data_IF_351280443440
#
_entry.id   IF_351280443440
#
_cell.length_a   1.000
_cell.length_b   1.000
_cell.length_c   1.000
_cell.angle_alpha   90.00
_cell.angle_beta   90.00
_cell.angle_gamma   90.00
#
_symmetry.space_group_name_H-M   'P 1'
#
loop_
_entity.id
_entity.type
_entity.pdbx_description
1 polymer ?
#
# COMPACT_ATOMS: atom_id res chain seq x y z
N UNK A 1 -11.31 -4.75 -4.18
CA UNK A 1 -10.54 -4.47 -2.85
C UNK A 1 -11.28 -5.39 -1.77
N UNK A 2 -11.86 -5.90 -1.95
CA UNK A 2 -12.58 -7.13 -1.04
C UNK A 2 -11.90 -7.96 -0.68
N UNK A 3 -10.95 -8.48 -1.16
CA UNK A 3 -9.87 -10.12 -1.82
C UNK A 3 -9.29 -9.81 -0.50
N UNK A 4 -9.02 -9.04 -0.38
CA UNK A 4 -7.65 -8.57 0.83
C UNK A 4 -8.20 -8.56 2.24
N UNK A 5 -9.34 -7.51 2.19
CA UNK A 5 -9.82 -7.63 3.29
C UNK A 5 -10.57 -8.86 3.75
N UNK A 6 -11.37 -9.62 2.80
CA UNK A 6 -11.82 -10.78 3.22
C UNK A 6 -10.81 -12.21 3.40
N UNK A 7 -9.47 -12.27 2.41
CA UNK A 7 -8.81 -13.30 2.61
C UNK A 7 -7.72 -13.39 3.59
N UNK A 8 -7.25 -11.71 4.23
CA UNK A 8 -6.37 -11.52 5.01
C UNK A 8 -7.20 -11.57 6.60
N UNK A 9 -8.45 -11.25 6.31
CA UNK A 9 -8.87 -10.83 7.48
C UNK A 9 -8.57 -9.52 8.19
N UNK A 10 -8.35 -8.15 7.68
CA UNK A 10 -7.88 -7.37 8.30
C UNK A 10 -8.99 -6.23 7.93
N UNK A 11 -8.95 -5.03 8.52
CA UNK A 11 -9.62 -3.76 7.96
C UNK A 11 -8.75 -2.96 7.32
N UNK A 12 -9.26 -2.60 5.70
CA UNK A 12 -8.68 -1.39 5.36
C UNK A 12 -9.89 -0.54 4.47
N UNK A 13 -9.44 -0.03 3.60
CA UNK A 13 -9.93 1.30 3.58
C UNK A 13 -9.29 1.81 1.91
N UNK A 14 -9.60 2.35 0.82
CA UNK A 14 -8.75 3.33 -0.26
C UNK A 14 -9.69 4.43 -0.33
N UNK A 15 -8.52 5.51 -0.99
CA UNK A 15 -9.35 6.98 -1.50
C UNK A 15 -8.43 7.49 -2.32
N UNK A 16 -9.02 7.15 -3.77
CA UNK A 16 -8.05 7.15 -4.95
C UNK A 16 -8.93 8.43 -5.93
N UNK A 17 -7.95 8.81 -6.15
CA UNK A 17 -7.86 10.82 -6.76
C UNK A 17 -7.32 10.44 -8.42
N UNK A 18 -8.72 10.27 -8.93
CA UNK A 18 -8.50 10.51 -10.22
C UNK A 18 -8.24 12.25 -10.89
N UNK A 19 -7.37 12.24 -11.72
CA UNK A 19 -7.47 13.30 -12.70
C UNK A 19 -8.47 13.95 -13.50
N UNK A 20 -9.62 13.31 -13.82
CA UNK A 20 -10.61 13.22 -14.80
C UNK A 20 -11.74 13.72 -13.61
N UNK A 21 -11.97 13.16 -12.61
CA UNK A 21 -12.65 13.32 -11.67
C UNK A 21 -12.57 14.07 -10.38
N UNK A 22 -13.85 15.08 -10.03
CA UNK A 22 -14.10 16.09 -9.10
C UNK A 22 -13.99 15.11 -7.82
N UNK A 23 -14.18 14.30 -7.40
CA UNK A 23 -14.57 13.76 -6.24
C UNK A 23 -13.61 11.99 -6.57
N UNK A 24 -13.15 11.80 -4.78
CA UNK A 24 -12.30 10.70 -4.45
C UNK A 24 -13.64 9.35 -4.60
N UNK A 25 -12.75 8.35 -5.24
CA UNK A 25 -13.05 7.11 -5.43
C UNK A 25 -12.95 6.21 -3.89
N UNK A 26 -14.15 5.97 -3.52
CA UNK A 26 -14.13 5.39 -1.41
C UNK A 26 -14.25 4.32 -1.80
N UNK A 27 -13.57 3.48 -1.47
CA UNK A 27 -13.64 1.98 -0.61
C UNK A 27 -12.87 2.12 0.92
N UNK A 28 -13.93 0.98 2.06
CA UNK A 28 -15.39 0.79 1.38
C UNK A 28 -16.48 1.86 1.85
N UNK A 29 -17.52 2.07 2.18
CA UNK A 29 -18.98 3.00 2.36
C UNK A 29 -17.94 4.20 3.25
N UNK A 30 -18.20 5.31 3.14
CA UNK A 30 -18.09 6.58 4.21
C UNK A 30 -18.14 5.74 5.67
N UNK A 31 -19.11 5.17 6.38
CA UNK A 31 -18.90 5.00 7.73
C UNK A 31 -18.17 4.23 8.08
N UNK A 32 -17.83 3.13 6.79
CA UNK A 32 -16.93 2.13 7.23
C UNK A 32 -15.53 2.39 7.05
N UNK A 33 -15.31 3.58 6.03
CA UNK A 33 -13.82 4.08 5.94
C UNK A 33 -13.85 5.05 7.48
N UNK A 34 -14.57 5.81 7.72
CA UNK A 34 -14.64 6.65 9.37
C UNK A 34 -13.69 5.58 10.15
N UNK A 35 -14.58 4.77 10.43
CA UNK A 35 -14.30 3.52 11.47
C UNK A 35 -12.82 3.31 11.51
N UNK A 36 -12.18 2.91 10.01
CA UNK A 36 -10.69 2.32 9.91
C UNK A 36 -9.57 3.60 10.32
N UNK A 37 -10.40 4.56 10.02
CA UNK A 37 -9.44 5.95 9.77
C UNK A 37 -9.56 6.55 11.36
N UNK A 38 -10.50 6.25 12.09
CA UNK A 38 -10.20 6.69 13.77
C UNK A 38 -9.85 5.56 14.09
N UNK A 39 -9.40 4.65 13.95
CA UNK A 39 -8.74 3.48 14.55
C UNK A 39 -7.05 3.59 13.69
N UNK A 40 -6.69 4.25 12.76
CA UNK A 40 -5.37 4.40 12.39
C UNK A 40 -5.11 5.67 12.99
N UNK A 41 -5.79 6.72 13.22
CA UNK A 41 -5.16 7.77 14.01
C UNK A 41 -5.26 7.62 15.26
N UNK A 42 -5.93 7.20 15.51
CA UNK A 42 -5.43 6.97 17.13
C UNK A 42 -4.51 5.98 17.87
N UNK A 43 -3.83 5.15 16.85
CA UNK A 43 -2.79 4.59 16.99
C UNK A 43 -1.65 5.19 16.85
N UNK A 44 -0.37 4.63 17.76
CA UNK A 44 1.09 5.45 17.73
C UNK A 44 1.47 5.77 16.46
N UNK A 45 2.15 6.71 16.81
CA UNK A 45 2.57 7.40 15.30
C UNK A 45 4.08 6.23 15.02
N UNK A 46 4.60 6.00 15.31
CA UNK A 46 5.30 4.59 15.26
C UNK A 46 4.72 3.38 14.46
N UNK A 47 3.73 3.19 15.25
CA UNK A 47 3.03 1.58 14.32
C UNK A 47 2.19 2.16 12.93
N UNK A 48 2.28 3.21 13.06
CA UNK A 48 1.22 3.93 11.19
C UNK A 48 2.06 4.15 10.34
N UNK A 49 3.84 4.66 10.69
CA UNK A 49 4.54 4.65 9.76
C UNK A 49 5.45 3.55 9.92
N UNK A 50 5.52 2.38 10.12
CA UNK A 50 5.73 1.27 10.24
C UNK A 50 6.36 0.87 8.80
N UNK A 51 4.85 0.54 8.18
CA UNK A 51 4.29 0.12 7.06
C UNK A 51 3.92 0.96 6.01
N UNK A 52 4.43 2.19 6.01
CA UNK A 52 4.02 2.94 4.79
C UNK A 52 4.47 2.69 3.74
N UNK A 53 4.52 3.11 2.46
CA UNK A 53 5.50 2.46 1.35
C UNK A 53 4.91 3.31 0.38
N UNK A 54 6.13 3.85 -0.41
CA UNK A 54 5.88 4.62 -1.96
C UNK A 54 6.16 3.27 -2.87
N UNK A 55 5.25 3.67 -3.39
CA UNK A 55 4.80 2.28 -4.71
C UNK A 55 6.23 2.65 -5.65
N UNK A 56 6.99 3.79 -6.46
CA UNK A 56 7.71 4.04 -6.78
C UNK A 56 9.48 3.84 -5.96
N UNK A 57 9.51 3.64 -4.99
CA UNK A 57 10.43 3.42 -4.42
C UNK A 57 10.24 2.12 -4.05
N UNK A 58 8.88 1.57 -3.33
CA UNK A 58 9.28 0.02 -4.18
C UNK A 58 9.68 -0.58 -5.27
N UNK A 59 9.25 -0.66 -6.16
CA UNK A 59 9.44 -0.34 -7.74
C UNK A 59 10.69 -0.75 -7.78
N UNK A 60 11.02 0.46 -7.92
CA UNK A 60 12.70 0.76 -7.99
C UNK A 60 13.58 0.07 -7.05
N UNK A 61 13.56 -0.35 -5.55
CA UNK A 61 14.56 -1.27 -5.09
C UNK A 61 14.23 -2.99 -5.23
N UNK A 62 13.01 -2.98 -5.86
CA UNK A 62 13.02 -4.26 -6.77
C UNK A 62 13.44 -4.51 -7.93
N UNK A 63 13.56 -3.67 -8.32
CA UNK A 63 14.30 -3.58 -10.13
C UNK A 63 15.74 -3.66 -9.70
N UNK A 64 16.27 -2.45 -9.22
CA UNK A 64 17.60 -2.97 -8.11
C UNK A 64 18.06 -3.75 -8.20
N UNK A 65 17.35 -4.75 -7.20
CA UNK A 65 17.46 -5.91 -6.56
C UNK A 65 18.06 -7.26 -7.83
N UNK A 66 16.48 -7.52 -8.25
CA UNK A 66 16.66 -8.16 -9.95
C UNK A 66 17.94 -8.00 -10.74
N UNK A 67 18.15 -6.46 -10.76
CA UNK A 67 19.98 -6.66 -11.46
C UNK A 67 20.71 -7.02 -11.08
N UNK A 68 20.90 -6.62 -10.00
CA UNK A 68 22.12 -7.27 -8.90
C UNK A 68 22.01 -8.47 -8.72
N UNK A 69 20.87 -9.29 -9.06
CA UNK A 69 20.70 -10.94 -8.96
C UNK A 69 21.57 -11.55 -10.33
N UNK A 70 20.98 -10.58 -11.14
CA UNK A 70 21.16 -10.99 -12.62
C UNK A 70 22.98 -10.75 -13.05
N UNK A 71 23.45 -9.59 -12.21
CA UNK A 71 24.59 -9.31 -12.45
C UNK A 71 26.34 -10.74 -11.90
N UNK A 72 25.37 -10.88 -10.41
CA UNK A 72 26.09 -12.15 -9.94
C UNK A 72 26.10 -13.17 -10.34
N UNK A 73 24.76 -13.72 -11.06
CA UNK A 73 24.94 -15.00 -11.85
C UNK A 73 25.77 -14.96 -13.41
N UNK A 74 25.71 -13.59 -13.92
CA UNK A 74 26.67 -13.53 -14.82
C UNK A 74 28.15 -13.69 -14.78
N UNK A 75 28.36 -13.22 -13.64
CA UNK A 75 29.68 -13.48 -12.94
C UNK A 75 30.53 -15.09 -12.54
N UNK A 76 28.92 -15.59 -12.35
CA UNK A 76 29.47 -16.71 -12.53
C UNK A 76 29.97 -18.02 -13.54
N UNK A 77 29.24 -17.31 -14.39
CA UNK A 77 29.81 -18.10 -16.15
C UNK A 77 30.38 -17.73 -16.44
#
# INVERSE_FOLDING_TARGET
MNEITTLCGVMGCAIIYSTFDNHPEIWPSPPELTCVLDRFMESPKAEREKYIMDQKIFLGRHVSWSSNVLERERKKN
#
